data_IF_688609792743
#
_entry.id   IF_688609792743
#
_cell.length_a   1.000
_cell.length_b   1.000
_cell.length_c   1.000
_cell.angle_alpha   90.00
_cell.angle_beta   90.00
_cell.angle_gamma   90.00
#
_symmetry.space_group_name_H-M   'P 1'
#
loop_
_entity.id
_entity.type
_entity.pdbx_description
1 polymer ?
#
# COMPACT_ATOMS: atom_id res chain seq x y z
N UNK A 1 -10.27 -1.39 -19.64
CA UNK A 1 -9.83 -2.89 -18.33
C UNK A 1 -11.15 -2.11 -17.58
N UNK A 2 -11.53 -3.61 -17.15
CA UNK A 2 -11.72 -2.55 -15.24
C UNK A 2 -11.03 -3.20 -14.19
N UNK A 3 -11.44 -2.94 -12.80
CA UNK A 3 -10.81 -3.68 -11.97
C UNK A 3 -10.73 -5.38 -11.66
N UNK A 4 -12.03 -5.82 -11.59
CA UNK A 4 -12.17 -7.16 -11.53
C UNK A 4 -11.37 -7.94 -12.75
N UNK A 5 -11.46 -7.43 -14.32
CA UNK A 5 -10.41 -7.79 -14.96
C UNK A 5 -8.66 -8.06 -14.92
N UNK A 6 -8.02 -6.50 -14.76
CA UNK A 6 -7.27 -6.09 -14.02
C UNK A 6 -6.68 -7.09 -12.82
N UNK A 7 -7.51 -7.46 -11.81
CA UNK A 7 -7.14 -8.41 -10.62
C UNK A 7 -6.70 -9.41 -11.23
N UNK A 8 -7.85 -9.84 -12.23
CA UNK A 8 -7.53 -10.95 -12.81
C UNK A 8 -6.47 -11.58 -13.71
N UNK A 9 -6.16 -10.14 -14.18
CA UNK A 9 -4.79 -10.84 -15.13
C UNK A 9 -3.63 -10.68 -14.16
N UNK A 10 -3.27 -9.94 -13.29
CA UNK A 10 -2.63 -10.08 -11.79
C UNK A 10 -1.88 -11.61 -12.00
N UNK A 11 -3.01 -12.33 -11.54
CA UNK A 11 -2.59 -14.09 -11.35
C UNK A 11 -3.20 -14.97 -12.37
N UNK A 12 -2.84 -14.32 -13.78
CA UNK A 12 -2.76 -15.23 -15.19
C UNK A 12 -1.37 -15.67 -15.25
N UNK A 13 -1.47 -16.58 -16.74
CA UNK A 13 -0.13 -17.04 -17.19
C UNK A 13 0.55 -15.75 -17.82
N UNK A 14 -0.06 -14.92 -18.58
CA UNK A 14 0.86 -14.13 -19.17
C UNK A 14 1.45 -12.54 -18.30
N UNK A 15 2.80 -12.61 -18.53
CA UNK A 15 3.73 -11.49 -17.60
C UNK A 15 3.42 -10.23 -18.06
N UNK A 16 3.12 -9.34 -19.56
CA UNK A 16 3.46 -8.74 -19.61
C UNK A 16 1.47 -8.37 -19.47
N UNK A 17 0.91 -9.12 -19.47
CA UNK A 17 -0.77 -8.72 -19.37
C UNK A 17 -1.15 -8.37 -17.64
N UNK A 18 -0.22 -9.31 -17.41
CA UNK A 18 0.04 -9.03 -15.36
C UNK A 18 1.10 -7.38 -15.39
N UNK A 19 1.92 -7.22 -15.99
CA UNK A 19 2.41 -5.76 -15.79
C UNK A 19 1.55 -4.81 -16.48
N UNK A 20 0.77 -4.92 -17.54
CA UNK A 20 -0.40 -3.80 -17.70
C UNK A 20 -1.36 -3.85 -16.87
N UNK A 21 -1.79 -5.08 -16.40
CA UNK A 21 -2.91 -4.97 -15.39
C UNK A 21 -2.40 -3.97 -14.13
N UNK A 22 -1.08 -4.44 -13.77
CA UNK A 22 -0.58 -3.66 -12.50
C UNK A 22 -0.50 -2.00 -12.75
N UNK A 23 -0.41 -1.34 -13.67
CA UNK A 23 0.30 -0.19 -14.20
C UNK A 23 -1.09 0.16 -13.96
N UNK A 24 -2.44 -0.17 -15.11
CA UNK A 24 -3.57 0.36 -15.02
C UNK A 24 -4.60 -0.04 -13.33
N UNK A 25 -4.42 -0.93 -12.81
CA UNK A 25 -5.07 -0.87 -11.32
C UNK A 25 -4.29 0.67 -10.55
N UNK A 26 -3.01 0.92 -10.58
CA UNK A 26 -2.76 1.35 -9.70
C UNK A 26 -3.25 3.41 -10.45
N UNK A 27 -3.47 3.17 -11.60
CA UNK A 27 -3.80 4.77 -12.02
C UNK A 27 -5.58 4.74 -11.83
N UNK A 28 -6.25 3.50 -11.56
CA UNK A 28 -7.38 3.51 -11.50
C UNK A 28 -7.27 4.11 -10.17
N UNK A 29 -6.96 3.11 -8.86
CA UNK A 29 -7.03 3.86 -7.52
C UNK A 29 -6.18 5.11 -7.47
N UNK A 30 -5.31 5.54 -8.28
CA UNK A 30 -5.10 7.05 -7.77
C UNK A 30 -6.07 8.06 -8.68
N UNK A 31 -7.17 7.86 -9.42
CA UNK A 31 -8.15 8.50 -9.98
C UNK A 31 -9.18 8.78 -8.44
N UNK A 32 -9.51 10.12 -8.19
CA UNK A 32 -10.73 10.04 -6.80
C UNK A 32 -12.03 10.57 -7.76
N UNK A 33 -12.09 10.94 -9.23
CA UNK A 33 -13.01 11.38 -9.93
C UNK A 33 -13.42 12.83 -9.29
N UNK A 34 -12.46 13.43 -8.42
CA UNK A 34 -12.76 15.27 -7.55
C UNK A 34 -11.33 15.69 -7.93
N UNK A 35 -11.00 16.89 -9.11
CA UNK A 35 -10.17 17.44 -9.26
C UNK A 35 -9.90 18.29 -8.21
N UNK A 36 -10.02 18.53 -7.37
CA UNK A 36 -9.60 18.90 -6.05
C UNK A 36 -9.05 18.13 -5.48
N UNK A 37 -9.54 17.00 -5.48
CA UNK A 37 -8.62 15.72 -4.25
C UNK A 37 -7.57 15.22 -5.13
N UNK A 38 -7.27 15.44 -6.78
CA UNK A 38 -6.63 15.10 -7.67
C UNK A 38 -4.96 16.14 -7.51
N UNK A 39 -5.65 17.18 -7.24
CA UNK A 39 -4.38 18.03 -6.93
C UNK A 39 -3.74 18.22 -5.63
N UNK A 40 -4.85 18.17 -4.44
CA UNK A 40 -4.09 17.49 -3.58
C UNK A 40 -3.04 16.18 -2.97
N UNK A 41 -3.61 14.91 -4.15
CA UNK A 41 -2.35 14.15 -4.74
C UNK A 41 -1.47 14.66 -5.04
N UNK A 42 -1.13 15.35 -6.37
CA UNK A 42 0.28 16.02 -6.67
C UNK A 42 0.92 16.50 -6.11
N UNK A 43 0.57 17.47 -5.53
CA UNK A 43 0.96 18.53 -3.91
C UNK A 43 1.84 17.85 -3.38
N UNK A 44 1.04 16.64 -2.81
CA UNK A 44 1.49 15.74 -1.89
C UNK A 44 2.79 14.99 -2.21
N UNK A 45 2.58 14.29 -3.50
CA UNK A 45 3.43 13.59 -4.00
C UNK A 45 4.71 14.67 -4.29
N UNK A 46 4.69 15.44 -4.42
CA UNK A 46 5.98 16.49 -4.55
C UNK A 46 6.25 16.85 -3.90
N UNK A 47 6.14 16.78 -2.62
CA UNK A 47 6.20 17.29 -1.54
C UNK A 47 7.01 15.76 -0.60
N UNK A 48 6.69 14.85 -1.03
CA UNK A 48 7.37 13.43 -0.82
C UNK A 48 8.42 13.78 -1.61
N UNK A 49 8.58 14.27 -3.14
CA UNK A 49 10.06 13.56 -3.52
C UNK A 49 11.15 15.11 -3.55
N UNK A 50 10.49 15.80 -2.41
CA UNK A 50 11.31 17.17 -2.32
C UNK A 50 11.62 16.85 -0.58
N UNK A 51 10.69 15.46 -0.06
CA UNK A 51 11.36 15.34 1.05
C UNK A 51 11.09 15.88 2.16
N UNK A 52 9.81 16.54 1.91
CA UNK A 52 9.07 17.12 2.97
C UNK A 52 8.37 16.44 3.38
N UNK A 53 8.44 15.60 4.83
CA UNK A 53 7.42 14.60 5.11
C UNK A 53 6.18 15.32 5.94
N UNK A 54 6.95 16.30 6.42
CA UNK A 54 5.62 16.81 7.58
C UNK A 54 4.72 17.41 6.18
N UNK A 55 5.41 18.50 5.38
CA UNK A 55 4.05 19.05 4.39
C UNK A 55 3.69 18.09 3.37
N UNK A 56 3.55 16.38 3.40
CA UNK A 56 2.93 15.80 2.57
C UNK A 56 2.33 15.19 3.52
N UNK A 57 2.30 15.08 4.76
CA UNK A 57 1.58 14.21 5.65
C UNK A 57 0.23 15.10 6.02
N UNK A 58 0.21 16.39 5.85
CA UNK A 58 -0.44 17.56 6.18
C UNK A 58 -1.74 17.41 4.94
N UNK A 59 -0.92 17.19 3.35
CA UNK A 59 -1.73 17.72 2.67
C UNK A 59 -2.69 15.90 2.54
N UNK A 60 -2.22 15.16 2.77
CA UNK A 60 -2.65 14.02 2.03
C UNK A 60 -3.84 13.63 3.55
N UNK A 61 -3.39 14.88 4.67
CA UNK A 61 -4.75 14.80 5.98
C UNK A 61 -5.86 15.28 5.50
N UNK A 62 -5.07 16.06 4.61
CA UNK A 62 -6.58 16.99 3.82
C UNK A 62 -7.34 16.83 3.04
N UNK A 63 -6.66 15.77 2.16
CA UNK A 63 -7.19 14.46 1.00
C UNK A 63 -8.43 13.58 1.66
N UNK A 64 -7.91 12.82 2.93
CA UNK A 64 -8.50 12.20 3.75
C UNK A 64 -9.88 12.93 4.68
N UNK A 65 -9.44 14.42 4.78
CA UNK A 65 -10.73 15.20 5.59
C UNK A 65 -11.81 15.36 4.54
N UNK A 66 -11.47 15.50 2.94
CA UNK A 66 -12.46 15.98 2.20
C UNK A 66 -12.72 14.41 1.47
N UNK A 67 -12.15 13.79 1.72
CA UNK A 67 -12.74 12.58 0.41
C UNK A 67 -12.00 11.34 1.35
N UNK A 68 -13.27 11.26 2.40
CA UNK A 68 -12.92 10.00 3.44
C UNK A 68 -12.85 8.63 3.06
N UNK A 69 -13.50 8.33 1.59
CA UNK A 69 -13.93 7.04 1.24
C UNK A 69 -12.52 6.87 -0.11
N UNK A 70 -12.02 7.60 -0.03
CA UNK A 70 -10.92 7.62 -1.11
C UNK A 70 -9.80 6.88 -0.46
N UNK A 71 -9.59 5.63 -1.08
CA UNK A 71 -8.45 4.75 -0.40
C UNK A 71 -7.34 5.57 -0.41
N UNK A 72 -6.93 6.04 -1.31
CA UNK A 72 -5.89 6.04 -2.01
C UNK A 72 -5.40 7.32 -0.87
N UNK A 73 -6.08 7.96 -0.75
CA UNK A 73 -5.65 9.55 0.71
C UNK A 73 -5.21 8.82 2.08
N UNK A 74 -5.61 7.81 1.90
CA UNK A 74 -5.47 6.74 3.12
C UNK A 74 -3.65 6.48 2.81
N UNK A 75 -3.89 5.52 1.93
CA UNK A 75 -2.64 4.90 1.46
C UNK A 75 -1.28 5.86 1.47
N UNK A 76 -1.58 6.99 0.68
CA UNK A 76 -0.35 8.20 0.85
C UNK A 76 0.18 8.31 1.69
N UNK A 77 -1.04 8.67 3.21
CA UNK A 77 -0.38 9.30 3.84
C UNK A 77 0.30 7.80 5.02
N UNK A 78 -0.14 6.50 5.00
CA UNK A 78 0.52 5.72 5.57
C UNK A 78 2.10 5.33 4.94
N UNK A 79 2.30 5.72 3.38
CA UNK A 79 3.65 5.64 2.99
C UNK A 79 4.59 6.66 3.37
N UNK A 80 3.89 8.21 4.09
CA UNK A 80 4.63 8.92 4.47
C UNK A 80 5.07 8.78 5.73
N UNK A 81 4.13 7.82 6.65
CA UNK A 81 4.50 7.56 7.77
C UNK A 81 5.29 6.73 8.12
N UNK A 82 5.38 5.72 6.83
CA UNK A 82 6.29 4.88 7.20
C UNK A 82 7.71 5.62 6.97
N UNK A 83 7.57 6.02 5.66
CA UNK A 83 9.03 6.95 5.57
C UNK A 83 9.74 7.42 6.60
N UNK A 84 8.55 8.58 7.60
CA UNK A 84 8.75 8.77 8.81
C UNK A 84 9.02 8.19 10.22
N UNK A 85 9.28 7.15 10.25
CA UNK A 85 9.24 6.16 11.09
C UNK A 85 7.91 6.22 11.69
N UNK A 86 7.06 6.10 11.63
CA UNK A 86 5.82 6.14 12.55
C UNK A 86 4.98 4.99 12.17
N UNK A 87 5.24 4.05 12.30
CA UNK A 87 4.92 2.40 11.81
C UNK A 87 3.61 2.20 11.86
N UNK A 88 3.68 2.61 13.73
CA UNK A 88 1.53 2.42 14.34
C UNK A 88 1.13 3.06 13.52
N UNK A 89 1.19 4.69 12.87
CA UNK A 89 0.52 5.37 12.11
C UNK A 89 0.24 4.59 10.72
N UNK A 90 0.97 4.41 10.38
CA UNK A 90 1.37 3.26 8.92
C UNK A 90 0.41 2.44 8.72
N UNK A 91 0.32 1.69 10.15
CA UNK A 91 -0.28 0.68 9.85
C UNK A 91 -1.60 0.86 10.14
N UNK A 92 -1.76 1.70 10.59
CA UNK A 92 -3.65 2.11 11.14
C UNK A 92 -4.03 2.98 9.70
N UNK A 93 -3.24 3.72 8.80
CA UNK A 93 -3.85 4.34 7.23
C UNK A 93 -3.97 3.15 6.63
N UNK A 94 -3.26 1.93 6.58
CA UNK A 94 -3.35 0.62 6.18
C UNK A 94 -4.73 0.07 5.82
N UNK A 95 -4.79 -0.09 7.56
CA UNK A 95 -5.80 -0.56 7.62
C UNK A 95 -7.22 0.27 7.11
N UNK A 96 -7.15 1.54 6.59
CA UNK A 96 -8.35 2.18 6.87
C UNK A 96 -7.96 1.94 5.24
N UNK A 97 -7.17 2.04 4.24
CA UNK A 97 -7.17 1.58 3.18
C UNK A 97 -7.43 0.35 2.58
N UNK A 98 -7.33 -0.78 3.47
CA UNK A 98 -7.95 -2.37 3.05
C UNK A 98 -9.62 -2.05 3.29
N UNK A 99 -9.71 -1.31 4.28
CA UNK A 99 -11.50 -1.64 4.13
C UNK A 99 -12.08 -1.06 3.18
N UNK A 100 -11.18 0.06 2.58
CA UNK A 100 -12.11 0.86 0.84
C UNK A 100 -11.80 -0.56 -0.16
N UNK A 101 -10.48 -0.85 0.05
CA UNK A 101 -10.19 -1.19 -0.76
C UNK A 101 -9.53 -2.86 -1.13
N UNK A 102 -10.15 -3.72 -0.49
CA UNK A 102 -9.19 -5.35 0.19
C UNK A 102 -8.51 -5.54 -0.68
N UNK A 103 -8.42 -5.05 -1.91
CA UNK A 103 -7.28 -6.03 -2.85
C UNK A 103 -6.33 -4.96 -3.26
N UNK A 104 -6.21 -3.80 -1.98
CA UNK A 104 -4.93 -3.00 -2.38
C UNK A 104 -3.44 -3.73 -2.61
N UNK A 105 -2.95 -4.35 -2.97
CA UNK A 105 -1.76 -4.78 -2.71
C UNK A 105 -0.82 -4.13 -2.40
N UNK A 106 -0.94 -2.52 -2.65
CA UNK A 106 -0.02 -1.77 -2.25
C UNK A 106 0.20 -1.38 -0.80
N UNK A 107 -0.70 -1.52 -0.05
CA UNK A 107 -1.39 -1.30 1.27
C UNK A 107 -1.06 -2.74 2.29
N UNK A 108 -1.54 -3.82 1.36
CA UNK A 108 -0.97 -5.11 2.05
C UNK A 108 0.50 -5.46 2.09
N UNK A 109 1.20 -4.80 0.71
CA UNK A 109 2.41 -5.07 1.33
C UNK A 109 3.01 -4.07 2.31
N UNK A 110 2.75 -3.30 2.11
CA UNK A 110 3.31 -1.92 3.17
C UNK A 110 2.65 -2.30 4.65
N UNK A 111 1.90 -2.63 4.97
CA UNK A 111 1.61 -3.04 6.21
C UNK A 111 2.47 -4.36 6.63
N UNK A 112 2.73 -5.03 6.09
CA UNK A 112 4.08 -6.10 6.13
C UNK A 112 5.16 -5.55 6.49
N UNK A 113 5.79 -4.63 5.56
CA UNK A 113 6.97 -3.71 6.09
C UNK A 113 6.97 -3.22 7.24
N UNK A 114 5.60 -2.50 7.98
CA UNK A 114 5.58 -1.93 8.95
C UNK A 114 5.62 -2.97 10.11
N UNK A 115 4.67 -4.10 10.24
CA UNK A 115 4.68 -5.22 11.05
C UNK A 115 6.30 -5.77 11.16
N UNK A 116 7.46 -5.81 10.19
CA UNK A 116 8.55 -5.93 10.22
C UNK A 116 9.29 -5.35 10.71
N UNK A 117 9.27 -3.91 10.64
CA UNK A 117 9.78 -2.93 10.89
C UNK A 117 9.50 -2.98 13.08
N UNK A 118 8.52 -2.71 13.40
CA UNK A 118 8.56 -3.08 14.71
C UNK A 118 8.36 -4.47 15.17
N UNK A 119 8.95 -5.52 14.59
CA UNK A 119 9.05 -6.71 15.43
C UNK A 119 8.12 -7.77 15.09
N UNK A 120 7.14 -7.63 14.54
CA UNK A 120 5.53 -8.56 14.35
C UNK A 120 5.87 -9.10 13.32
N UNK A 121 6.58 -9.67 12.90
CA UNK A 121 6.56 -10.96 12.50
C UNK A 121 5.69 -12.17 11.60
N UNK A 122 4.82 -12.50 12.50
CA UNK A 122 3.93 -13.16 12.36
C UNK A 122 3.03 -11.97 11.20
N UNK A 123 2.65 -11.31 11.81
CA UNK A 123 1.45 -10.38 11.04
C UNK A 123 1.97 -10.02 10.09
N UNK A 124 3.42 -9.43 9.65
CA UNK A 124 4.34 -9.09 8.44
C UNK A 124 3.92 -10.14 7.73
N UNK A 125 4.07 -11.37 7.88
CA UNK A 125 4.14 -12.71 7.33
C UNK A 125 2.50 -12.61 6.46
N UNK A 126 1.53 -12.71 7.64
CA UNK A 126 0.69 -12.37 7.36
C UNK A 126 -0.43 -11.33 6.17
N UNK A 127 0.42 -10.44 6.65
CA UNK A 127 -0.01 -9.10 5.25
C UNK A 127 1.06 -9.35 3.74
N UNK A 128 2.02 -9.83 3.92
CA UNK A 128 2.67 -10.62 2.41
C UNK A 128 2.14 -12.39 1.75
N UNK A 129 1.72 -12.82 2.39
CA UNK A 129 0.88 -13.95 1.75
C UNK A 129 -0.58 -13.14 1.43
N UNK A 130 -1.02 -12.60 2.36
CA UNK A 130 -2.10 -11.84 1.29
C UNK A 130 -2.07 -10.80 0.11
N UNK A 131 -0.86 -9.96 0.19
CA UNK A 131 -0.59 -9.60 -1.21
C UNK A 131 -0.37 -10.35 -2.01
N UNK A 132 0.34 -11.27 -2.21
CA UNK A 132 0.43 -12.72 -2.88
C UNK A 132 -0.57 -13.27 -3.57
N UNK A 133 -1.59 -13.46 -2.75
CA UNK A 133 -2.89 -14.03 -3.30
C UNK A 133 -3.42 -13.09 -4.75
N UNK A 134 -2.98 -11.95 -4.19
CA UNK A 134 -3.67 -10.53 -4.91
C UNK A 134 -2.92 -10.41 -6.15
N UNK A 135 -1.68 -10.70 -5.96
CA UNK A 135 -0.63 -10.05 -7.03
C UNK A 135 0.93 -11.23 -6.57
N UNK A 136 0.68 -12.31 -7.43
CA UNK A 136 1.53 -13.09 -7.36
C UNK A 136 3.26 -12.53 -7.82
N UNK A 137 2.85 -11.88 -8.55
CA UNK A 137 4.81 -11.11 -9.18
C UNK A 137 4.82 -10.02 -8.06
N UNK A 138 4.15 -9.21 -6.81
CA UNK A 138 4.26 -8.29 -6.42
C UNK A 138 5.68 -8.43 -5.95
N UNK A 139 6.79 -7.30 -6.62
CA UNK A 139 8.43 -7.06 -6.20
C UNK A 139 8.46 -7.08 -4.86
N UNK A 140 9.30 -7.71 -4.54
CA UNK A 140 9.75 -7.82 -3.02
C UNK A 140 8.75 -8.26 -1.95
N UNK A 141 7.27 -9.09 -2.04
CA UNK A 141 6.55 -9.68 -1.54
C UNK A 141 7.35 -11.12 -0.75
N UNK A 142 7.70 -11.93 -1.95
CA UNK A 142 8.07 -13.28 -1.38
C UNK A 142 9.34 -13.14 -0.92
N UNK A 143 10.50 -12.38 -1.14
CA UNK A 143 11.80 -11.94 -0.37
C UNK A 143 11.30 -11.29 1.04
N UNK A 144 10.09 -10.88 1.21
CA UNK A 144 9.87 -10.29 2.72
C UNK A 144 9.09 -11.26 3.04
N UNK A 145 8.19 -11.97 2.79
CA UNK A 145 7.40 -13.10 3.31
C UNK A 145 8.81 -14.06 4.07
N UNK A 146 9.92 -14.59 2.98
CA UNK A 146 10.52 -15.60 3.52
C UNK A 146 11.42 -14.31 4.68
N UNK A 147 11.65 -13.47 4.38
CA UNK A 147 12.62 -12.87 5.80
C UNK A 147 11.18 -12.98 7.06
N UNK A 148 9.97 -12.76 6.97
CA UNK A 148 9.32 -12.64 8.11
C UNK A 148 9.24 -13.70 9.15
N UNK A 149 8.70 -14.99 8.18
CA UNK A 149 9.00 -16.05 8.32
C UNK A 149 10.27 -16.47 9.24
N UNK A 150 11.05 -16.49 8.81
CA UNK A 150 12.45 -16.78 9.05
C UNK A 150 12.63 -15.82 10.39
N UNK A 151 12.57 -14.75 10.71
CA UNK A 151 12.46 -14.00 11.92
C UNK A 151 11.32 -13.88 12.97
N UNK A 152 10.10 -14.63 12.52
CA UNK A 152 9.02 -15.33 13.19
C UNK A 152 9.54 -16.67 13.62
N UNK A 153 10.50 -17.25 13.35
CA UNK A 153 10.61 -18.60 14.22
C UNK A 153 11.70 -18.15 14.73
N UNK A 154 13.12 -17.48 14.33
CA UNK A 154 14.00 -16.88 15.27
C UNK A 154 13.40 -16.48 16.65
N UNK A 155 12.53 -15.14 16.36
CA UNK A 155 12.20 -14.51 17.77
C UNK A 155 10.94 -15.32 18.60
N UNK A 156 10.74 -16.48 18.61
CA UNK A 156 9.52 -17.46 19.31
C UNK A 156 8.25 -16.62 18.70
N UNK A 157 7.81 -16.14 17.70
CA UNK A 157 6.98 -15.87 16.78
C UNK A 157 6.43 -14.67 17.46
N UNK A 158 7.60 -13.35 17.50
CA UNK A 158 7.27 -12.33 17.46
C UNK A 158 6.29 -11.35 16.26
#
# INVERSE_FOLDING_TARGET
>A
MTEAEGLKALTGPDDDAAARAEAELWAMWHRSGNPEIDALMRDGIQLMQRRDLAGAEDVFARMIARAPEFAEGWNKRATVRYIAENYEGSIADCEETLRRNPNHFGALSGQGLCYMAVGRHREAAAMFRRALVVHPRLQGARHNLGVAMGEAVRGNGH
#
